data_IF_359015162481
#
_entry.id   IF_359015162481
#
_cell.length_a   1.000
_cell.length_b   1.000
_cell.length_c   1.000
_cell.angle_alpha   90.00
_cell.angle_beta   90.00
_cell.angle_gamma   90.00
#
_symmetry.space_group_name_H-M   'P 1'
#
loop_
_entity.id
_entity.type
_entity.pdbx_description
1 polymer ?
#
# COMPACT_ATOMS: atom_id res chain seq x y z
N UNK A 1 6.98 -11.40 5.75
CA UNK A 1 5.75 -10.51 4.67
C UNK A 1 5.25 -9.93 4.81
N UNK A 2 4.99 -8.66 4.91
CA UNK A 2 4.28 -7.29 5.08
C UNK A 2 2.75 -8.33 4.88
N UNK A 3 1.31 -8.08 6.10
CA UNK A 3 0.48 -8.26 5.72
C UNK A 3 -0.65 -6.84 6.08
N UNK A 4 -1.83 -7.55 5.98
CA UNK A 4 -2.92 -5.76 6.67
C UNK A 4 -2.33 -5.55 7.80
N UNK A 5 -2.28 -5.79 8.75
CA UNK A 5 -2.03 -5.58 10.12
C UNK A 5 -0.32 -4.54 9.76
N UNK A 6 0.76 -5.03 9.26
CA UNK A 6 1.96 -4.38 9.18
C UNK A 6 1.59 -3.41 8.03
N UNK A 7 1.02 -3.23 7.31
CA UNK A 7 0.79 -2.11 6.33
C UNK A 7 -0.02 -1.13 6.53
N UNK A 8 -1.36 -1.64 7.72
CA UNK A 8 -1.82 -0.38 8.11
C UNK A 8 -1.26 0.41 9.22
N UNK A 9 -0.03 -0.68 9.94
CA UNK A 9 0.81 0.31 11.29
C UNK A 9 1.51 1.22 10.22
N UNK A 10 1.85 0.58 9.07
CA UNK A 10 2.89 1.87 8.26
C UNK A 10 1.87 3.15 7.68
N UNK A 11 1.06 2.89 7.49
CA UNK A 11 0.44 4.00 6.60
C UNK A 11 -0.01 4.95 8.28
N UNK A 12 -0.13 4.03 9.34
CA UNK A 12 -0.29 5.56 10.84
C UNK A 12 1.28 5.54 10.90
N UNK A 13 1.80 5.26 10.75
CA UNK A 13 3.40 5.49 11.57
C UNK A 13 3.73 6.99 10.32
N UNK A 14 3.02 6.44 9.13
CA UNK A 14 3.74 7.23 7.56
C UNK A 14 2.38 9.24 7.75
N UNK A 15 1.54 8.80 8.28
CA UNK A 15 0.44 9.99 8.44
C UNK A 15 1.26 11.52 8.98
N UNK A 16 1.59 11.09 10.18
CA UNK A 16 2.55 12.35 11.35
C UNK A 16 3.52 13.52 10.14
N UNK A 17 4.10 12.28 9.46
CA UNK A 17 5.02 13.02 8.69
C UNK A 17 4.75 13.54 6.99
N UNK A 18 3.78 13.06 6.87
CA UNK A 18 3.30 13.40 5.07
C UNK A 18 1.90 13.86 4.91
N UNK A 19 0.78 13.55 6.00
CA UNK A 19 -0.48 14.39 5.93
C UNK A 19 -0.03 15.62 5.90
N UNK A 20 -0.73 16.50 5.32
CA UNK A 20 -0.59 18.19 5.04
C UNK A 20 0.37 18.59 5.14
N UNK A 21 1.55 18.02 4.12
CA UNK A 21 2.82 18.14 4.05
C UNK A 21 2.98 18.41 2.39
N UNK A 22 3.51 19.08 1.70
CA UNK A 22 4.04 19.27 0.69
C UNK A 22 5.09 18.39 0.15
N UNK A 23 5.15 17.80 -0.42
CA UNK A 23 6.33 16.88 -1.29
C UNK A 23 7.61 17.96 -1.80
N UNK A 24 8.75 17.92 -1.61
CA UNK A 24 9.19 19.37 -1.81
C UNK A 24 10.53 18.38 -2.97
N UNK A 25 10.31 17.04 -2.94
CA UNK A 25 11.50 16.49 -3.37
C UNK A 25 10.50 14.88 -3.38
N UNK A 26 10.75 14.10 -4.89
CA UNK A 26 10.53 12.90 -4.53
C UNK A 26 11.39 11.82 -5.73
N UNK A 27 11.97 10.70 -5.84
CA UNK A 27 13.20 10.30 -6.44
C UNK A 27 13.18 8.80 -6.73
N UNK A 28 12.60 8.73 -7.44
CA UNK A 28 13.31 7.13 -8.13
C UNK A 28 14.32 6.77 -8.40
N UNK A 29 14.72 5.87 -7.44
CA UNK A 29 16.39 5.91 -7.61
C UNK A 29 16.56 4.81 -8.74
N UNK A 30 15.91 4.09 -9.13
CA UNK A 30 15.91 3.13 -10.47
C UNK A 30 14.48 3.01 -10.58
N UNK A 31 14.56 2.38 -12.43
CA UNK A 31 13.25 2.43 -13.06
C UNK A 31 12.27 1.49 -12.83
N UNK A 32 12.40 0.49 -11.83
CA UNK A 32 11.59 -0.78 -11.71
C UNK A 32 11.62 -1.34 -9.88
N UNK A 33 10.88 -2.00 -9.62
CA UNK A 33 10.83 -2.96 -8.20
C UNK A 33 9.62 -3.87 -9.19
N UNK A 34 9.12 -4.70 -8.48
CA UNK A 34 7.94 -5.42 -9.24
C UNK A 34 7.70 -5.14 -10.58
N UNK A 35 7.45 -3.85 -11.14
CA UNK A 35 6.95 -3.79 -11.71
C UNK A 35 7.49 -2.31 -12.21
N UNK A 36 7.64 -1.57 -13.48
CA UNK A 36 8.06 -0.60 -13.85
C UNK A 36 7.81 0.65 -12.33
N UNK A 37 8.38 1.43 -12.24
CA UNK A 37 8.00 2.56 -11.89
C UNK A 37 7.81 3.62 -12.28
N UNK A 38 6.50 4.70 -12.22
CA UNK A 38 6.29 5.49 -13.37
C UNK A 38 6.87 6.28 -13.40
N UNK A 39 7.28 6.85 -14.36
CA UNK A 39 8.63 7.43 -14.78
C UNK A 39 8.48 9.16 -14.55
N UNK A 40 7.09 9.19 -14.96
CA UNK A 40 6.28 10.83 -14.28
C UNK A 40 6.29 11.31 -12.76
N UNK A 41 6.35 10.37 -12.10
CA UNK A 41 6.19 10.01 -10.57
C UNK A 41 6.75 11.56 -9.75
N UNK A 42 7.67 11.83 -10.00
CA UNK A 42 8.48 13.19 -10.30
C UNK A 42 8.18 14.34 -10.36
N UNK A 43 7.66 14.45 -11.76
CA UNK A 43 6.51 15.21 -11.99
C UNK A 43 5.71 15.69 -11.67
N UNK A 44 4.90 14.55 -11.57
CA UNK A 44 3.47 14.87 -11.04
C UNK A 44 2.97 14.88 -9.46
N UNK A 45 4.20 14.54 -8.70
CA UNK A 45 4.06 14.19 -7.19
C UNK A 45 5.30 15.10 -6.69
N UNK A 46 6.57 16.22 -7.30
CA UNK A 46 7.01 17.33 -6.55
C UNK A 46 6.26 18.73 -6.58
N UNK A 47 5.62 19.41 -5.40
CA UNK A 47 5.38 20.42 -5.28
C UNK A 47 3.70 20.53 -4.71
N UNK A 48 3.34 19.09 -4.59
CA UNK A 48 1.85 18.25 -4.49
C UNK A 48 2.07 18.29 -2.65
N UNK A 49 0.67 18.47 -2.86
CA UNK A 49 0.09 18.57 -0.90
C UNK A 49 0.26 16.91 -0.59
N UNK A 50 0.16 16.54 0.16
CA UNK A 50 -0.28 15.20 0.31
C UNK A 50 -1.66 15.39 1.21
N UNK A 51 -2.76 15.22 0.85
CA UNK A 51 -4.01 15.55 1.89
C UNK A 51 -4.71 14.71 2.44
N UNK A 52 -4.14 12.90 2.26
CA UNK A 52 -4.95 12.09 3.16
C UNK A 52 -3.54 10.62 2.81
N UNK A 53 -3.34 10.12 3.78
CA UNK A 53 -3.10 8.74 3.86
C UNK A 53 -4.18 6.97 3.76
N UNK A 54 -4.34 6.24 3.41
CA UNK A 54 -5.31 4.85 3.32
C UNK A 54 -4.65 3.92 3.25
N UNK A 55 -5.25 3.13 3.34
CA UNK A 55 -5.33 1.29 3.23
C UNK A 55 -6.08 0.91 2.28
N UNK A 56 -5.75 -0.25 0.97
CA UNK A 56 -6.98 -1.00 0.82
C UNK A 56 -6.11 -2.47 0.76
N UNK A 57 -6.67 -3.10 1.04
CA UNK A 57 -6.26 -4.69 1.60
C UNK A 57 -4.68 -4.46 1.97
N UNK A 58 -3.83 -4.87 1.20
CA UNK A 58 -1.98 -4.61 1.59
C UNK A 58 -1.29 -3.70 0.70
N UNK A 59 -2.49 -2.82 0.35
CA UNK A 59 -1.93 -1.32 -0.02
C UNK A 59 -2.08 -0.22 0.63
N UNK A 60 -0.44 0.25 0.46
CA UNK A 60 -1.17 2.19 1.15
C UNK A 60 -1.27 2.88 0.08
N UNK A 61 -1.79 4.03 0.69
CA UNK A 61 -2.30 4.86 -0.83
C UNK A 61 -1.90 6.40 0.08
N UNK A 62 -1.32 7.20 -1.35
CA UNK A 62 -1.07 8.31 -0.65
C UNK A 62 -1.53 9.41 -1.45
N UNK A 63 -2.96 10.09 -1.14
CA UNK A 63 -3.95 11.01 -1.59
C UNK A 63 -2.75 12.17 -2.32
N UNK A 64 -2.80 12.94 -3.00
CA UNK A 64 -2.63 14.19 -3.15
C UNK A 64 -3.58 15.45 -3.40
N UNK A 65 -3.47 16.62 -3.47
CA UNK A 65 -3.94 17.95 -3.68
C UNK A 65 -3.89 18.25 -5.40
N UNK A 66 -2.93 17.44 -5.89
CA UNK A 66 -3.59 17.47 -7.85
C UNK A 66 -4.21 16.51 -8.08
N UNK A 67 -4.77 15.84 -7.36
CA UNK A 67 -5.98 14.61 -8.13
C UNK A 67 -5.36 13.19 -8.03
N UNK A 68 -3.60 13.22 -8.01
CA UNK A 68 -3.40 11.98 -7.97
C UNK A 68 -2.85 11.00 -6.46
N UNK A 69 -3.03 10.00 -6.82
CA UNK A 69 -2.62 9.06 -5.61
C UNK A 69 -1.65 7.88 -6.16
N UNK A 70 -0.32 7.95 -4.56
CA UNK A 70 0.52 7.04 -5.18
C UNK A 70 0.26 5.78 -4.10
N UNK A 71 0.41 4.86 -5.17
CA UNK A 71 -0.23 3.45 -4.38
C UNK A 71 1.10 2.77 -4.47
N UNK A 72 1.35 2.33 -2.61
CA UNK A 72 2.41 1.25 -2.55
C UNK A 72 2.56 -0.13 -2.22
N UNK A 73 2.70 -1.12 -2.78
CA UNK A 73 2.81 -2.09 -1.85
C UNK A 73 3.89 -2.70 -1.55
N UNK A 74 4.51 -3.65 -0.27
CA UNK A 74 5.56 -3.91 0.13
C UNK A 74 6.19 -5.06 -0.11
N UNK A 75 5.38 -5.77 -0.53
CA UNK A 75 6.01 -7.14 -1.20
C UNK A 75 6.22 -8.05 -0.32
N UNK A 76 7.59 -8.69 0.09
CA UNK A 76 8.25 -9.43 1.24
C UNK A 76 8.95 -8.57 2.19
N UNK A 77 9.47 -7.88 1.43
CA UNK A 77 10.75 -7.00 2.35
C UNK A 77 10.70 -5.36 2.30
N UNK A 78 9.92 -4.92 1.47
CA UNK A 78 9.85 -3.55 1.35
C UNK A 78 9.37 -3.00 3.25
N UNK A 79 9.74 -1.98 3.33
CA UNK A 79 9.39 -0.89 4.37
C UNK A 79 9.85 0.62 4.16
N UNK A 80 9.73 1.27 5.05
CA UNK A 80 9.35 2.85 4.72
C UNK A 80 10.40 2.78 6.28
N UNK A 81 11.16 4.03 5.81
CA UNK A 81 12.53 4.38 6.71
C UNK A 81 11.79 5.97 7.02
N UNK A 82 11.62 6.58 8.21
CA UNK A 82 11.50 7.22 8.04
C UNK A 82 12.39 8.51 9.57
N UNK A 83 12.95 9.47 8.25
CA UNK A 83 13.92 10.43 8.99
C UNK A 83 15.08 9.44 8.90
N UNK A 84 15.62 8.98 8.14
CA UNK A 84 16.88 8.16 7.94
C UNK A 84 17.91 9.04 7.72
N UNK A 85 19.23 8.39 8.81
CA UNK A 85 20.03 9.81 8.99
C UNK A 85 21.22 9.53 7.51
N UNK A 86 21.37 7.74 6.70
CA UNK A 86 22.30 7.83 5.57
C UNK A 86 20.67 7.03 4.54
N UNK A 87 21.30 7.28 3.17
CA UNK A 87 20.46 6.62 2.69
C UNK A 87 21.16 5.41 1.72
N UNK A 88 20.37 4.14 2.13
CA UNK A 88 21.07 2.71 2.10
C UNK A 88 20.86 1.49 0.64
N UNK A 89 21.61 1.39 0.45
CA UNK A 89 21.51 0.38 -1.23
C UNK A 89 20.42 0.05 -1.56
N UNK A 90 19.60 -0.38 -0.82
CA UNK A 90 17.89 -0.90 -1.68
C UNK A 90 16.68 0.31 -0.88
N UNK A 91 17.00 1.79 -0.70
CA UNK A 91 16.59 2.94 -0.69
C UNK A 91 15.98 3.31 -2.21
N UNK A 92 14.79 2.25 -2.64
CA UNK A 92 14.38 3.05 -3.78
C UNK A 92 13.58 4.11 -4.61
N UNK A 93 12.79 4.51 -3.43
CA UNK A 93 12.43 5.93 -3.95
C UNK A 93 12.43 6.60 -2.59
N UNK A 94 13.05 7.69 -2.25
CA UNK A 94 13.33 9.24 -1.54
C UNK A 94 12.12 10.15 -2.04
N UNK A 95 11.50 10.29 -0.51
CA UNK A 95 10.44 11.64 -0.21
C UNK A 95 10.69 12.86 0.32
N UNK A 96 11.24 14.02 0.04
CA UNK A 96 11.23 15.21 1.27
C UNK A 96 10.19 15.94 1.22
N UNK A 97 9.63 16.51 2.39
CA UNK A 97 8.81 17.42 2.77
C UNK A 97 9.16 18.74 3.14
N UNK A 98 8.02 19.50 3.27
CA UNK A 98 8.14 20.74 3.39
C UNK A 98 7.93 21.13 5.31
N UNK A 99 7.99 19.44 5.53
CA UNK A 99 8.14 19.93 7.50
C UNK A 99 9.69 19.66 8.00
N UNK A 100 10.55 18.89 6.63
CA UNK A 100 11.65 19.07 7.17
C UNK A 100 12.06 17.19 7.05
N UNK A 101 11.06 16.49 7.02
CA UNK A 101 10.56 14.92 7.01
C UNK A 101 11.63 13.79 5.52
N UNK A 102 12.33 13.54 5.87
CA UNK A 102 12.99 12.38 4.78
C UNK A 102 12.56 11.03 4.66
N UNK A 103 11.91 10.65 4.04
CA UNK A 103 11.11 9.22 3.83
C UNK A 103 12.01 8.06 2.93
N UNK A 104 12.16 7.15 3.13
CA UNK A 104 12.79 5.98 2.37
C UNK A 104 12.22 5.02 1.90
N UNK A 105 11.54 4.52 1.15
CA UNK A 105 11.36 2.89 0.49
C UNK A 105 12.34 2.12 0.83
N UNK A 106 12.69 1.20 0.99
CA UNK A 106 13.69 -0.21 1.22
C UNK A 106 12.77 -0.97 0.65
N UNK A 107 13.59 -2.13 -0.09
CA UNK A 107 13.07 -3.17 -0.36
C UNK A 107 13.85 -4.07 -1.10
N UNK A 108 15.15 -4.87 -0.43
CA UNK A 108 15.89 -5.47 -0.78
C UNK A 108 15.55 -6.33 -1.90
N UNK A 109 14.47 -7.04 -1.96
CA UNK A 109 13.91 -8.19 -2.37
C UNK A 109 13.47 -7.39 -3.62
N UNK A 110 12.70 -6.32 -3.80
CA UNK A 110 12.25 -5.67 -4.88
C UNK A 110 10.91 -6.35 -5.34
N UNK A 111 10.17 -6.60 -4.51
CA UNK A 111 8.90 -7.59 -5.23
C UNK A 111 7.69 -6.65 -4.49
N UNK A 112 8.01 -5.34 -3.55
CA UNK A 112 7.43 -4.01 -3.96
C UNK A 112 6.90 -3.87 -5.08
N UNK A 113 5.93 -2.71 -5.35
CA UNK A 113 5.42 -2.30 -6.24
C UNK A 113 4.88 -0.22 -6.16
N UNK A 114 4.90 0.10 -7.16
CA UNK A 114 4.61 2.30 -6.87
C UNK A 114 4.00 2.34 -8.17
N UNK A 115 2.61 2.29 -7.93
CA UNK A 115 1.60 3.07 -9.06
C UNK A 115 1.29 4.16 -8.89
N UNK A 116 1.05 4.98 -9.48
CA UNK A 116 0.39 6.76 -10.07
C UNK A 116 -1.01 6.55 -10.77
N UNK A 117 -2.11 6.55 -10.13
CA UNK A 117 -2.97 7.02 -11.21
C UNK A 117 -4.05 8.49 -10.23
N UNK A 118 -4.73 8.74 -11.44
CA UNK A 118 -5.78 9.67 -10.60
C UNK A 118 -6.55 8.98 -9.83
N UNK A 119 -6.74 10.06 -8.50
CA UNK A 119 -7.87 9.61 -7.63
C UNK A 119 -8.48 8.69 -7.62
N UNK A 120 -9.43 9.37 -8.14
CA UNK A 120 -11.14 9.33 -8.83
C UNK A 120 -11.08 8.08 -9.82
N UNK A 121 -10.03 7.22 -10.15
CA UNK A 121 -9.73 5.91 -11.02
C UNK A 121 -9.40 4.20 -10.23
N UNK A 122 -8.94 5.13 -8.37
CA UNK A 122 -8.35 4.36 -7.91
C UNK A 122 -9.31 3.35 -7.44
N UNK A 123 -10.63 3.67 -7.03
CA UNK A 123 -12.00 2.42 -6.90
C UNK A 123 -11.69 1.76 -7.91
N UNK A 124 -11.61 2.33 -9.07
CA UNK A 124 -11.72 0.88 -10.49
C UNK A 124 -10.32 0.42 -10.98
N UNK A 125 -9.29 0.63 -10.32
CA UNK A 125 -8.06 -0.06 -10.90
C UNK A 125 -7.77 -1.69 -10.27
N UNK A 126 -7.46 -2.30 -11.61
CA UNK A 126 -7.68 -3.40 -11.55
C UNK A 126 -7.14 -4.31 -10.53
N UNK A 127 -6.31 -4.26 -9.44
CA UNK A 127 -5.92 -5.13 -8.62
C UNK A 127 -6.85 -4.72 -7.56
N UNK A 128 -8.00 -3.55 -7.30
CA UNK A 128 -8.64 -3.72 -6.70
C UNK A 128 -10.12 -3.96 -6.67
N UNK A 129 -10.03 -3.98 -8.19
CA UNK A 129 -11.90 -4.17 -8.23
C UNK A 129 -11.82 -5.84 -7.91
N UNK A 130 -10.56 -6.47 -7.81
CA UNK A 130 -10.89 -8.09 -7.51
C UNK A 130 -11.29 -8.22 -6.32
N UNK A 131 -10.78 -7.43 -5.44
CA UNK A 131 -10.56 -7.62 -4.17
C UNK A 131 -12.15 -7.79 -3.29
N UNK A 132 -12.12 -8.57 -2.58
CA UNK A 132 -12.75 -9.02 -1.79
C UNK A 132 -13.38 -7.72 -0.52
N UNK A 133 -14.27 -7.93 0.24
CA UNK A 133 -14.26 -6.89 1.50
C UNK A 133 -12.99 -6.66 2.42
N UNK A 134 -13.32 -5.74 2.93
CA UNK A 134 -11.75 -5.90 4.44
C UNK A 134 -12.55 -6.58 5.59
N UNK A 135 -11.44 -7.26 5.71
CA UNK A 135 -12.00 -8.08 6.94
C UNK A 135 -12.66 -7.02 8.48
N UNK A 136 -12.55 -6.09 8.65
CA UNK A 136 -13.25 -5.50 9.47
C UNK A 136 -14.03 -4.15 9.09
N UNK A 137 -14.54 -4.39 8.10
CA UNK A 137 -15.24 -3.32 7.44
C UNK A 137 -16.53 -4.22 7.56
N UNK A 138 -17.63 -3.59 7.52
CA UNK A 138 -19.18 -3.66 7.68
C UNK A 138 -19.48 -4.84 6.68
N UNK A 139 -19.10 -4.56 5.52
CA UNK A 139 -19.30 -5.74 4.80
C UNK A 139 -18.95 -7.20 5.15
N UNK A 140 -18.04 -7.64 5.58
CA UNK A 140 -17.66 -8.26 6.25
C UNK A 140 -18.05 -9.12 7.49
N UNK A 141 -18.98 -9.76 7.16
CA UNK A 141 -19.96 -10.32 8.14
C UNK A 141 -19.94 -12.04 8.20
N UNK A 142 -20.54 -12.58 9.19
CA UNK A 142 -20.94 -14.24 9.25
C UNK A 142 -21.78 -14.86 8.24
N UNK A 143 -22.82 -13.98 7.69
CA UNK A 143 -23.65 -14.61 6.64
C UNK A 143 -22.51 -14.10 5.02
N UNK A 144 -21.87 -12.88 4.73
CA UNK A 144 -21.55 -13.53 3.84
C UNK A 144 -20.11 -14.12 3.91
N UNK A 145 -19.43 -14.65 4.80
CA UNK A 145 -18.51 -15.36 4.77
C UNK A 145 -19.25 -17.06 4.68
N UNK A 146 -20.20 -16.91 5.16
CA UNK A 146 -20.65 -18.42 4.72
C UNK A 146 -21.57 -18.58 3.25
N UNK A 147 -21.81 -17.43 2.83
CA UNK A 147 -22.36 -17.46 1.40
C UNK A 147 -20.91 -17.88 0.32
N UNK A 148 -19.66 -16.71 0.55
CA UNK A 148 -18.88 -16.88 -0.33
C UNK A 148 -18.15 -18.18 -0.12
N UNK A 149 -18.63 -18.87 1.00
CA UNK A 149 -17.09 -20.19 1.41
C UNK A 149 -18.53 -21.84 1.01
N UNK A 150 -19.71 -21.35 0.76
CA UNK A 150 -20.57 -22.18 0.73
C UNK A 150 -20.24 -23.18 -1.03
N UNK A 151 -20.26 -24.13 -1.17
CA UNK A 151 -20.10 -25.19 -2.33
C UNK A 151 -18.63 -25.15 -2.58
N UNK A 152 -17.76 -24.75 -2.04
CA UNK A 152 -16.31 -24.72 -2.46
C UNK A 152 -15.54 -25.69 -1.58
N UNK A 153 -15.04 -26.94 -2.50
CA UNK A 153 -14.26 -28.26 -2.10
C UNK A 153 -12.52 -27.56 -1.37
N UNK A 154 -11.90 -26.35 -1.70
CA UNK A 154 -10.86 -26.17 -0.97
C UNK A 154 -10.71 -25.96 0.60
N UNK A 155 -9.94 -26.36 1.17
CA UNK A 155 -10.32 -25.83 2.88
C UNK A 155 -10.46 -24.37 3.52
N UNK A 156 -11.01 -24.05 4.37
CA UNK A 156 -11.04 -22.90 4.57
C UNK A 156 -9.94 -21.63 4.95
N UNK A 157 -9.09 -22.66 5.31
CA UNK A 157 -7.57 -21.99 5.27
C UNK A 157 -7.06 -21.12 3.71
N UNK A 158 -7.55 -21.84 2.73
CA UNK A 158 -7.18 -21.62 1.54
C UNK A 158 -8.26 -20.66 1.56
N UNK A 159 -9.65 -20.84 1.68
CA UNK A 159 -10.41 -19.74 1.40
C UNK A 159 -10.19 -18.06 1.69
N UNK A 160 -9.76 -17.97 3.21
CA UNK A 160 -9.24 -17.21 3.97
C UNK A 160 -7.99 -16.53 3.46
N UNK A 161 -6.91 -17.17 2.34
CA UNK A 161 -6.19 -16.69 1.25
C UNK A 161 -6.51 -15.68 -0.03
N UNK A 162 -7.75 -16.46 0.13
CA UNK A 162 -8.25 -15.95 -1.80
C UNK A 162 -8.61 -14.30 -1.14
N UNK A 163 -7.92 -13.54 -1.82
CA UNK A 163 -7.78 -11.89 -2.06
C UNK A 163 -9.59 -11.39 -2.39
N UNK A 164 -10.02 -12.18 -3.00
CA UNK A 164 -11.95 -12.16 -3.67
C UNK A 164 -12.19 -12.30 -2.98
N UNK A 165 -11.81 -13.14 -1.92
CA UNK A 165 -13.19 -13.66 -0.74
C UNK A 165 -13.14 -12.58 0.43
N UNK A 166 -11.92 -12.32 0.66
CA UNK A 166 -11.61 -11.57 2.12
C UNK A 166 -10.09 -10.75 1.73
N UNK A 167 -9.97 -9.03 1.99
CA UNK A 167 -8.90 -8.67 1.24
C UNK A 167 -7.73 -8.82 2.51
N UNK A 168 -6.57 -8.84 2.31
CA UNK A 168 -5.55 -7.96 3.33
C UNK A 168 -5.27 -9.39 3.89
N UNK A 169 -6.17 -10.59 4.35
CA UNK A 169 -5.55 -11.53 5.14
C UNK A 169 -4.09 -12.26 4.29
N UNK A 170 -2.96 -12.67 4.72
CA UNK A 170 -2.21 -13.57 4.52
C UNK A 170 -1.95 -14.86 5.23
N UNK A 171 -0.97 -14.90 5.63
CA UNK A 171 -0.48 -16.28 6.21
C UNK A 171 -0.72 -16.53 7.51
N UNK A 172 0.06 -14.95 8.10
CA UNK A 172 0.04 -15.48 10.06
C UNK A 172 -1.30 -14.61 10.23
N UNK A 173 -1.97 -14.10 9.46
CA UNK A 173 -3.21 -13.31 9.96
C UNK A 173 -4.42 -14.51 9.60
N UNK A 174 -4.68 -15.53 9.31
CA UNK A 174 -5.49 -16.56 9.25
C UNK A 174 -5.76 -17.03 10.22
N UNK A 175 -4.13 -17.37 10.90
CA UNK A 175 -4.33 -18.57 11.90
C UNK A 175 -4.72 -17.87 13.42
N UNK A 176 -4.95 -16.53 13.20
CA UNK A 176 -5.51 -15.64 14.34
C UNK A 176 -7.54 -15.65 13.98
N UNK A 177 -7.29 -15.69 12.61
CA UNK A 177 -9.14 -15.74 12.60
C UNK A 177 -9.54 -17.14 13.44
N UNK A 178 -9.06 -18.02 13.28
CA UNK A 178 -9.22 -19.44 13.48
C UNK A 178 -9.29 -20.16 14.76
#
# INVERSE_FOLDING_TARGET
MPELPEVETTVRGLRPVLEGQRITSIVARRADLRRAIPHDLGQRLTGATVTALGRRAKYGLIDTNRGDTLIFHLGMSGRWRIDPQETLPHDHLLIETSGGHRLALNDPRRFGSLDLMPTVEVPEWAPFRALGPEPLGPEFTGAYLATALAGRAASVKLLLLDQRIVAGLGNIDRKSVV
#
